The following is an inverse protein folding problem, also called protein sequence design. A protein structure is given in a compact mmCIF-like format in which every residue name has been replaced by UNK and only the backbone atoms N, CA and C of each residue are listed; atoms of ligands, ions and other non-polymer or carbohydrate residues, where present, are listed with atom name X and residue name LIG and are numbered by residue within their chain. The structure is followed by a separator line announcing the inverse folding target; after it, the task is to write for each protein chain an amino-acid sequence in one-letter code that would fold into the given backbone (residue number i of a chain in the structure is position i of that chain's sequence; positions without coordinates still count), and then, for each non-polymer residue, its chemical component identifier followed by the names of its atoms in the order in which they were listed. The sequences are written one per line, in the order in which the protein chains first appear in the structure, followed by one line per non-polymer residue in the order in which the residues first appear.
data_IF_421357819112
#
_entry.id   IF_421357819112
#
_cell.length_a   1.000
_cell.length_b   1.000
_cell.length_c   1.000
_cell.angle_alpha   90.00
_cell.angle_beta   90.00
_cell.angle_gamma   90.00
#
_symmetry.space_group_name_H-M   'P 1'
#
loop_
_entity.id
_entity.type
_entity.pdbx_description
1 polymer ?
#
# COMPACT_ATOMS: atom_id res chain seq x y z
N UNK A 1 14.60 -5.55 19.48
CA UNK A 1 13.07 -5.55 18.74
C UNK A 1 13.50 -4.28 17.77
N UNK A 2 12.58 -4.41 16.83
CA UNK A 2 12.87 -3.77 15.25
C UNK A 2 12.17 -2.18 15.48
N UNK A 3 10.99 -2.42 16.58
CA UNK A 3 10.68 -0.95 16.81
C UNK A 3 11.78 -0.10 17.31
N UNK A 4 12.33 -0.97 18.51
CA UNK A 4 13.49 -0.42 19.67
C UNK A 4 14.57 0.25 18.03
N UNK A 5 14.97 -0.39 17.55
CA UNK A 5 15.56 0.28 16.01
C UNK A 5 15.27 1.46 15.28
N UNK A 6 13.87 1.57 15.29
CA UNK A 6 13.18 2.55 14.53
C UNK A 6 13.48 3.70 15.44
N UNK A 7 12.85 3.96 16.88
CA UNK A 7 13.22 4.77 17.75
C UNK A 7 14.39 5.15 17.77
N UNK A 8 15.32 4.54 17.38
CA UNK A 8 17.22 4.95 18.01
C UNK A 8 17.57 5.72 16.72
N UNK A 9 16.98 5.08 15.26
CA UNK A 9 17.41 6.06 14.05
C UNK A 9 16.40 7.05 14.27
N UNK A 10 15.26 7.13 14.73
CA UNK A 10 14.38 8.92 14.64
C UNK A 10 15.15 9.52 15.75
N UNK A 11 15.59 9.21 16.84
CA UNK A 11 16.20 10.25 18.02
C UNK A 11 17.91 10.48 17.46
N UNK A 12 18.10 9.84 16.83
CA UNK A 12 19.23 10.26 16.48
C UNK A 12 19.42 11.41 15.10
N UNK A 13 18.01 10.79 14.22
CA UNK A 13 18.19 12.17 13.45
C UNK A 13 17.11 13.10 14.08
N UNK A 14 16.33 13.41 15.23
CA UNK A 14 16.35 14.48 15.68
C UNK A 14 16.95 15.43 16.60
N UNK A 15 18.25 14.55 17.12
CA UNK A 15 18.84 15.26 17.80
C UNK A 15 19.71 16.43 16.78
N UNK A 16 20.15 15.11 15.37
CA UNK A 16 20.63 15.95 14.60
C UNK A 16 20.15 17.32 14.07
N UNK A 17 18.66 17.30 13.99
CA UNK A 17 18.42 18.49 13.11
C UNK A 17 18.20 19.21 13.77
N UNK A 18 17.79 19.38 15.10
CA UNK A 18 16.74 20.56 16.37
C UNK A 18 18.32 20.28 16.98
N UNK A 19 19.34 19.50 16.60
CA UNK A 19 20.50 20.43 17.89
C UNK A 19 20.39 20.09 19.47
N UNK A 20 20.19 19.38 19.24
CA UNK A 20 19.26 18.60 20.76
C UNK A 20 20.63 17.42 21.32
N UNK A 21 20.43 17.19 22.41
CA UNK A 21 21.33 16.27 23.31
C UNK A 21 20.13 15.18 23.88
N UNK A 22 18.73 14.36 23.55
CA UNK A 22 18.35 14.09 24.48
C UNK A 22 18.52 12.85 24.56
N UNK A 23 18.28 11.97 25.25
CA UNK A 23 18.87 10.45 25.78
C UNK A 23 16.87 9.55 25.51
N UNK A 24 17.28 8.80 25.43
CA UNK A 24 15.56 8.24 25.06
C UNK A 24 14.63 8.57 26.29
N UNK A 25 15.20 8.38 27.37
CA UNK A 25 14.29 8.70 28.87
C UNK A 25 14.05 10.15 28.25
N UNK A 26 14.40 11.15 28.44
CA UNK A 26 14.24 12.41 28.25
C UNK A 26 13.66 12.47 27.10
N UNK A 27 13.84 12.66 25.94
CA UNK A 27 12.76 12.67 24.80
C UNK A 27 11.30 11.92 25.32
N UNK A 28 11.16 10.84 26.01
CA UNK A 28 10.36 10.03 26.44
C UNK A 28 9.30 11.20 27.15
N UNK A 29 9.92 11.65 28.05
CA UNK A 29 9.42 12.29 29.24
C UNK A 29 8.99 13.62 28.69
N UNK A 30 9.97 14.31 28.17
CA UNK A 30 9.91 15.87 28.11
C UNK A 30 9.12 16.65 26.38
N UNK A 31 9.15 14.97 25.44
CA UNK A 31 8.57 14.62 23.87
C UNK A 31 7.20 14.35 24.00
N UNK A 32 7.05 13.15 23.90
CA UNK A 32 6.94 12.02 23.50
C UNK A 32 5.56 11.73 24.88
N UNK A 33 5.72 11.73 26.16
CA UNK A 33 4.60 11.64 26.85
C UNK A 33 3.51 13.06 27.04
N UNK A 34 4.35 14.63 26.90
CA UNK A 34 3.16 15.62 26.69
C UNK A 34 2.27 15.38 25.56
N UNK A 35 2.99 14.52 24.40
CA UNK A 35 1.70 14.85 23.09
C UNK A 35 1.29 13.56 23.39
N UNK A 36 1.56 12.62 23.39
CA UNK A 36 0.95 10.99 23.34
C UNK A 36 0.09 10.83 24.60
N UNK A 37 0.31 11.34 25.98
CA UNK A 37 -0.65 10.76 26.96
C UNK A 37 -0.86 11.88 27.91
N UNK A 38 -0.15 13.50 27.89
CA UNK A 38 -1.10 14.46 29.40
C UNK A 38 -2.18 14.79 28.53
N UNK A 39 -3.03 13.55 28.30
CA UNK A 39 -4.15 14.42 27.11
C UNK A 39 -5.52 13.53 27.70
N UNK A 40 -7.03 13.63 27.76
CA UNK A 40 -7.66 12.77 27.81
C UNK A 40 -7.99 11.68 26.28
N UNK A 41 -7.57 11.92 25.61
CA UNK A 41 -7.59 10.89 24.48
C UNK A 41 -5.95 10.64 23.86
N UNK A 42 -5.21 9.60 24.74
CA UNK A 42 -3.82 9.40 24.09
C UNK A 42 -4.56 8.65 22.48
N UNK A 43 -3.39 9.35 21.91
CA UNK A 43 -2.65 8.97 20.56
C UNK A 43 -2.33 7.43 20.25
N UNK A 44 -1.86 6.72 21.51
CA UNK A 44 -1.56 5.54 21.53
C UNK A 44 -1.76 4.87 22.66
N UNK A 45 -2.00 3.50 23.06
CA UNK A 45 -2.20 2.30 23.76
C UNK A 45 -0.97 1.32 23.84
N UNK A 46 -1.36 0.41 24.98
CA UNK A 46 -0.22 -0.91 24.97
C UNK A 46 -1.10 -1.48 25.93
N UNK A 47 -1.92 -1.69 25.86
CA UNK A 47 -3.06 -3.25 26.78
C UNK A 47 -2.48 -2.98 28.37
N UNK A 48 -1.44 -3.83 28.66
CA UNK A 48 -1.08 -4.64 29.74
C UNK A 48 -0.30 -3.20 30.47
N UNK A 49 -0.10 -1.89 29.88
CA UNK A 49 0.81 -1.14 30.28
C UNK A 49 0.18 0.31 31.72
N UNK A 50 0.62 -0.01 32.40
CA UNK A 50 0.00 1.48 33.09
C UNK A 50 -0.60 2.36 32.73
N UNK A 51 -0.41 2.55 31.19
CA UNK A 51 -0.54 3.74 30.67
C UNK A 51 -1.94 3.33 29.67
N UNK A 52 -2.39 1.88 30.21
CA UNK A 52 -3.83 1.70 29.30
C UNK A 52 -4.38 0.85 30.37
N UNK A 53 -3.62 0.45 31.45
CA UNK A 53 -4.44 -0.51 32.86
C UNK A 53 -4.68 0.11 33.77
N UNK A 54 -5.65 0.37 34.97
CA UNK A 54 -7.17 -0.20 34.10
C UNK A 54 -7.45 0.54 33.17
N UNK A 55 -8.49 -0.58 31.94
CA UNK A 55 -8.59 -0.09 30.74
C UNK A 55 -9.26 1.34 30.52
N UNK A 56 -8.94 1.99 29.98
CA UNK A 56 -9.56 3.13 29.70
C UNK A 56 -10.57 3.01 28.53
N UNK A 57 -11.78 3.60 28.90
CA UNK A 57 -13.18 3.35 27.79
C UNK A 57 -13.52 4.76 27.49
N UNK A 58 -12.63 5.15 26.60
CA UNK A 58 -13.66 6.26 25.69
C UNK A 58 -14.55 6.70 25.42
N UNK A 59 -14.81 5.47 24.81
CA UNK A 59 -16.36 5.71 24.14
C UNK A 59 -17.67 6.12 25.30
N UNK A 60 -17.30 6.00 26.43
CA UNK A 60 -18.46 5.73 27.46
C UNK A 60 -17.63 7.78 28.07
N UNK A 61 -16.44 7.66 27.89
CA UNK A 61 -15.96 9.67 28.40
C UNK A 61 -16.36 10.42 27.49
N UNK A 62 -15.90 9.98 26.27
CA UNK A 62 -16.95 11.26 25.26
C UNK A 62 -18.22 11.16 25.04
N UNK A 63 -19.29 10.15 25.37
CA UNK A 63 -20.16 10.13 25.65
C UNK A 63 -20.87 11.00 26.66
N UNK A 64 -20.05 11.15 27.56
CA UNK A 64 -20.68 11.43 28.94
C UNK A 64 -21.08 10.57 30.05
N UNK A 65 -20.87 9.16 29.62
CA UNK A 65 -21.33 8.17 30.90
C UNK A 65 -20.34 7.94 32.23
N UNK A 66 -18.69 8.38 31.71
CA UNK A 66 -17.87 8.66 32.96
C UNK A 66 -17.02 9.70 32.69
N UNK A 67 -16.27 10.59 33.49
CA UNK A 67 -16.03 11.35 33.50
C UNK A 67 -14.41 11.22 32.57
N UNK A 68 -13.82 11.57 32.01
CA UNK A 68 -12.20 11.67 31.57
C UNK A 68 -11.60 11.91 33.01
N UNK A 69 -10.17 11.50 33.13
CA UNK A 69 -9.38 11.05 34.05
C UNK A 69 -8.57 12.00 34.30
N UNK A 70 -8.57 12.69 35.63
CA UNK A 70 -8.03 14.15 35.71
C UNK A 70 -6.42 14.03 35.39
N UNK A 71 -6.26 15.07 35.58
CA UNK A 71 -4.31 15.32 35.28
C UNK A 71 -3.71 14.66 35.59
N UNK A 72 -3.74 14.71 37.37
CA UNK A 72 -3.36 13.72 38.44
C UNK A 72 -3.28 12.25 38.35
N UNK A 73 -4.57 11.32 37.95
CA UNK A 73 -4.36 10.20 37.20
C UNK A 73 -3.62 9.79 36.33
N UNK A 74 -3.91 10.87 34.89
CA UNK A 74 -2.84 10.72 34.51
C UNK A 74 -1.17 10.79 34.37
N UNK A 75 -0.76 11.74 35.59
CA UNK A 75 0.56 11.51 35.77
C UNK A 75 0.45 10.45 36.51
N UNK A 76 -0.17 9.54 37.67
CA UNK A 76 0.30 8.48 38.04
C UNK A 76 0.23 7.69 37.34
N UNK A 77 -0.23 7.21 36.28
CA UNK A 77 -0.27 6.36 35.51
C UNK A 77 1.74 6.27 34.83
N UNK A 78 2.03 7.84 34.21
CA UNK A 78 3.13 8.47 33.70
C UNK A 78 4.14 7.91 34.61
N UNK A 79 4.24 7.83 35.94
CA UNK A 79 5.18 7.46 37.18
C UNK A 79 5.36 6.57 37.22
N UNK A 80 3.93 5.76 37.19
CA UNK A 80 4.14 4.28 37.50
C UNK A 80 5.08 3.52 36.16
N UNK A 81 4.64 3.92 34.91
CA UNK A 81 5.26 3.46 33.83
C UNK A 81 6.59 3.68 34.15
N UNK A 82 7.35 4.96 34.24
CA UNK A 82 9.08 5.20 34.46
C UNK A 82 9.15 4.29 35.20
N UNK A 83 8.96 4.44 36.90
CA UNK A 83 9.05 3.59 37.47
C UNK A 83 9.51 1.77 36.95
N UNK A 84 8.05 1.03 36.82
CA UNK A 84 8.88 0.19 36.04
C UNK A 84 9.61 0.15 35.15
N UNK A 85 9.79 0.59 33.98
CA UNK A 85 10.50 0.28 33.27
C UNK A 85 11.95 0.67 34.31
N UNK A 86 12.26 1.38 34.92
CA UNK A 86 13.28 1.34 35.36
C UNK A 86 14.01 0.53 36.53
N UNK A 87 12.74 0.09 37.25
CA UNK A 87 13.28 -1.05 37.99
C UNK A 87 12.63 -2.94 37.14
N UNK A 88 12.00 -2.72 36.89
CA UNK A 88 11.55 -4.63 36.32
C UNK A 88 12.53 -4.62 34.98
N UNK A 89 12.06 -6.27 34.64
CA UNK A 89 13.15 -6.11 33.51
C UNK A 89 11.71 -6.32 31.96
N UNK A 90 12.22 -5.70 31.35
CA UNK A 90 11.60 -5.50 29.80
C UNK A 90 10.94 -6.70 29.49
N UNK A 91 9.50 -6.30 29.72
CA UNK A 91 8.35 -6.97 29.17
C UNK A 91 7.20 -6.40 28.49
N UNK A 92 6.50 -7.39 27.57
CA UNK A 92 5.51 -6.44 26.49
C UNK A 92 4.38 -5.46 27.39
N UNK A 93 4.25 -5.69 28.73
CA UNK A 93 3.57 -4.56 29.22
C UNK A 93 4.63 -2.96 29.45
N UNK A 94 5.55 -3.26 29.59
CA UNK A 94 6.51 -1.89 29.52
C UNK A 94 7.31 -1.82 28.12
N UNK A 95 7.25 -2.59 27.21
CA UNK A 95 8.24 -2.44 26.26
C UNK A 95 7.72 -3.31 25.04
N UNK A 96 7.23 -2.27 23.78
CA UNK A 96 6.26 -2.67 23.17
C UNK A 96 6.71 -3.39 22.03
N UNK A 97 6.10 -4.58 21.89
CA UNK A 97 6.57 -5.70 20.82
C UNK A 97 7.28 -7.02 21.73
N UNK A 98 7.79 -6.60 22.99
CA UNK A 98 8.40 -7.61 23.36
C UNK A 98 7.74 -8.74 23.46
N UNK A 99 8.71 -9.86 24.00
CA UNK A 99 7.81 -10.84 24.68
C UNK A 99 7.35 -10.93 26.05
N UNK A 100 5.90 -11.50 26.22
CA UNK A 100 5.61 -11.39 27.27
C UNK A 100 6.13 -12.43 28.02
N UNK A 101 6.67 -12.49 29.64
CA UNK A 101 6.98 -13.39 30.54
C UNK A 101 6.68 -15.36 30.15
N UNK A 102 5.27 -15.11 30.01
CA UNK A 102 4.34 -16.62 29.25
C UNK A 102 4.49 -16.58 27.68
N UNK A 103 5.90 -16.88 26.95
CA UNK A 103 6.21 -17.87 25.38
C UNK A 103 4.83 -17.66 24.81
N UNK A 104 3.82 -18.51 25.69
CA UNK A 104 2.66 -18.75 25.12
C UNK A 104 1.04 -18.26 25.01
N UNK A 105 1.47 -17.11 25.43
CA UNK A 105 0.38 -16.19 25.59
C UNK A 105 -0.02 -15.85 24.30
N UNK A 106 -0.82 -15.28 23.48
CA UNK A 106 -1.30 -14.85 22.19
C UNK A 106 -1.26 -13.55 21.78
N UNK A 107 -0.16 -12.71 22.53
CA UNK A 107 0.08 -11.34 22.95
C UNK A 107 1.90 -11.49 22.69
N UNK A 108 2.44 -12.27 22.92
CA UNK A 108 3.66 -13.03 22.54
C UNK A 108 4.32 -11.97 21.36
N UNK A 109 5.68 -11.38 21.27
CA UNK A 109 5.99 -10.56 20.66
C UNK A 109 7.48 -11.21 19.78
N UNK A 110 8.46 -11.47 19.31
CA UNK A 110 9.73 -11.72 18.68
C UNK A 110 10.56 -11.65 20.07
N UNK A 111 10.25 -12.67 20.24
CA UNK A 111 10.58 -13.93 21.24
C UNK A 111 12.24 -14.94 20.40
N UNK A 112 13.24 -14.25 21.71
CA UNK A 112 14.60 -14.78 20.53
C UNK A 112 15.21 -15.33 21.83
N UNK A 113 15.98 -16.37 21.36
CA UNK A 113 16.78 -17.31 22.48
C UNK A 113 18.06 -16.85 22.55
N UNK A 114 18.50 -15.67 22.07
CA UNK A 114 19.31 -14.52 22.32
C UNK A 114 19.67 -13.84 22.96
N UNK A 115 20.34 -13.71 24.59
CA UNK A 115 20.56 -13.03 25.60
C UNK A 115 20.89 -11.32 25.30
N UNK A 116 20.03 -10.70 25.19
CA UNK A 116 20.05 -9.44 25.21
C UNK A 116 20.53 -8.99 26.27
N UNK A 117 21.18 -7.82 26.86
CA UNK A 117 21.26 -6.76 27.85
C UNK A 117 20.16 -5.78 28.30
N UNK A 118 19.38 -5.77 29.46
CA UNK A 118 18.47 -5.05 30.25
C UNK A 118 18.46 -3.81 29.88
N UNK A 119 18.64 -3.21 28.36
CA UNK A 119 18.96 -1.76 28.57
C UNK A 119 17.56 -0.72 28.32
N UNK A 120 17.40 -0.19 29.36
CA UNK A 120 16.46 1.06 30.01
C UNK A 120 16.25 1.82 28.64
N UNK A 121 17.17 2.52 28.08
CA UNK A 121 16.84 3.35 27.08
C UNK A 121 16.61 2.43 25.50
N UNK A 122 16.30 1.12 25.24
CA UNK A 122 15.68 0.43 24.38
C UNK A 122 14.41 0.06 24.64
N UNK A 123 13.47 0.13 26.37
CA UNK A 123 12.85 0.32 26.06
C UNK A 123 11.98 1.22 26.38
N UNK A 124 12.01 2.14 26.30
CA UNK A 124 12.02 4.01 25.98
C UNK A 124 11.85 4.08 23.99
N UNK A 125 13.17 3.82 23.65
CA UNK A 125 12.91 3.97 22.03
C UNK A 125 11.91 2.78 21.54
N UNK A 126 11.70 1.62 22.25
CA UNK A 126 10.76 0.63 21.72
C UNK A 126 9.41 1.59 21.45
N UNK A 127 8.66 2.31 22.39
CA UNK A 127 7.56 3.12 22.70
C UNK A 127 7.71 4.40 21.55
N UNK A 128 8.85 4.91 21.23
CA UNK A 128 9.17 6.33 20.17
C UNK A 128 8.82 5.57 18.98
N UNK A 129 9.10 4.52 19.04
CA UNK A 129 9.61 3.72 17.42
C UNK A 129 8.29 3.16 17.23
N UNK A 130 7.12 1.99 17.93
CA UNK A 130 6.15 1.96 17.63
C UNK A 130 5.19 3.33 17.69
N UNK A 131 5.48 4.01 17.64
CA UNK A 131 4.38 5.17 17.20
C UNK A 131 4.62 6.02 16.03
N UNK A 132 5.59 5.64 15.44
CA UNK A 132 6.31 5.62 13.75
C UNK A 132 5.83 4.87 12.99
N UNK A 133 5.07 3.77 13.64
CA UNK A 133 4.16 3.02 12.43
C UNK A 133 3.68 3.69 11.38
N UNK A 134 3.53 3.31 10.17
CA UNK A 134 2.40 3.85 9.58
C UNK A 134 1.45 2.27 9.44
N UNK A 135 0.40 2.84 9.50
CA UNK A 135 -1.15 1.98 9.89
C UNK A 135 -1.75 2.22 7.97
N UNK A 136 -1.75 1.06 7.01
CA UNK A 136 -2.46 1.05 5.88
C UNK A 136 -3.76 -0.35 6.38
N UNK A 137 -4.88 -0.25 5.09
CA UNK A 137 -5.96 -0.46 4.72
C UNK A 137 -5.54 -2.56 4.81
N UNK A 138 -6.01 -3.36 5.67
CA UNK A 138 -6.13 -4.92 5.92
C UNK A 138 -4.94 -5.23 7.63
N UNK A 139 -4.82 -3.91 8.29
CA UNK A 139 -4.70 -4.03 9.78
C UNK A 139 -3.34 -4.57 10.00
N UNK A 140 -2.37 -3.59 8.79
CA UNK A 140 -0.71 -4.09 8.97
C UNK A 140 -0.63 -2.57 9.31
N UNK A 141 0.52 -2.91 10.01
CA UNK A 141 1.23 -1.84 10.36
C UNK A 141 2.73 -1.61 9.56
N UNK A 142 3.40 -0.88 8.97
CA UNK A 142 4.82 -0.64 8.38
C UNK A 142 5.93 0.08 9.42
N UNK A 143 7.13 -0.25 9.50
CA UNK A 143 8.12 0.35 9.99
C UNK A 143 9.00 0.56 9.10
N UNK A 144 9.51 1.74 8.56
CA UNK A 144 10.34 2.15 7.66
C UNK A 144 11.52 2.62 8.26
N UNK A 145 12.73 2.25 8.14
CA UNK A 145 14.00 2.69 8.84
C UNK A 145 14.85 4.03 8.02
N UNK A 146 14.43 5.12 7.76
CA UNK A 146 14.97 6.14 6.82
C UNK A 146 14.45 6.89 7.92
N UNK A 147 15.50 8.01 8.46
CA UNK A 147 15.47 9.21 8.72
C UNK A 147 14.76 9.92 8.46
N UNK A 148 14.18 10.75 6.99
CA UNK A 148 13.62 11.79 6.94
C UNK A 148 12.41 11.43 6.66
N UNK A 149 11.72 10.13 6.40
CA UNK A 149 10.18 9.33 6.65
C UNK A 149 9.88 9.64 7.82
N UNK A 150 11.28 8.94 9.11
CA UNK A 150 10.46 8.81 10.35
C UNK A 150 10.76 10.95 10.99
N UNK A 151 11.08 11.85 10.56
CA UNK A 151 11.29 13.39 11.07
C UNK A 151 10.04 13.28 10.52
N UNK A 152 9.59 13.16 9.10
CA UNK A 152 8.34 13.89 8.74
C UNK A 152 6.70 13.31 9.71
N UNK A 153 7.05 11.74 9.89
CA UNK A 153 5.87 11.28 10.42
C UNK A 153 5.59 11.68 11.74
N UNK A 154 6.75 12.03 12.69
CA UNK A 154 7.26 13.02 13.69
C UNK A 154 6.06 14.33 13.79
N UNK A 155 6.46 14.92 12.49
CA UNK A 155 5.78 16.76 12.53
C UNK A 155 4.13 16.25 12.35
N UNK A 156 3.84 15.07 11.55
CA UNK A 156 2.19 15.06 11.72
C UNK A 156 1.62 14.62 12.89
N UNK A 157 2.47 14.55 14.19
CA UNK A 157 2.28 14.12 15.43
C UNK A 157 1.16 15.07 15.78
N UNK A 158 2.28 16.56 15.72
CA UNK A 158 1.77 17.69 16.29
C UNK A 158 -0.08 17.90 15.74
N UNK A 159 -0.23 17.40 14.38
CA UNK A 159 -1.81 17.96 13.74
C UNK A 159 -1.94 17.14 14.16
N UNK A 160 -2.11 15.59 14.64
CA UNK A 160 -2.63 14.51 15.19
C UNK A 160 -3.16 15.16 16.86
N UNK A 161 -2.14 15.81 17.30
CA UNK A 161 -2.55 16.24 18.86
C UNK A 161 -3.85 17.20 18.46
N UNK A 162 -3.55 18.22 18.24
CA UNK A 162 -4.74 19.23 17.77
C UNK A 162 -5.63 18.71 16.48
N UNK A 163 -5.88 18.02 15.94
CA UNK A 163 -6.86 17.29 15.23
C UNK A 163 -7.55 16.56 16.42
N UNK A 164 -7.34 16.04 17.20
CA UNK A 164 -7.89 15.20 18.35
C UNK A 164 -8.50 15.92 19.33
N UNK A 165 -8.06 16.78 19.59
CA UNK A 165 -8.89 18.28 20.61
C UNK A 165 -9.80 19.02 19.71
N UNK A 166 -9.55 19.43 18.78
CA UNK A 166 -10.57 19.73 17.72
C UNK A 166 -11.81 18.98 17.48
N UNK A 167 -11.49 17.61 17.37
CA UNK A 167 -13.19 16.57 17.28
C UNK A 167 -13.22 15.84 18.49
N UNK A 168 -13.96 16.54 19.50
CA UNK A 168 -14.64 16.17 20.44
C UNK A 168 -15.11 14.75 20.35
N UNK A 169 -15.81 14.11 19.31
CA UNK A 169 -16.20 12.79 18.91
C UNK A 169 -15.66 11.75 18.48
N UNK A 170 -14.22 12.32 17.78
CA UNK A 170 -13.10 11.25 17.54
C UNK A 170 -12.61 10.34 18.41
N UNK A 171 -12.68 9.32 18.66
CA UNK A 171 -11.22 7.83 18.90
C UNK A 171 -9.98 8.97 19.51
N UNK A 172 -9.56 7.77 20.66
CA UNK A 172 -7.72 8.13 20.57
C UNK A 172 -7.12 7.10 20.03
N UNK A 173 -6.05 6.64 20.41
CA UNK A 173 -5.12 4.96 19.78
C UNK A 173 -5.46 4.88 18.28
N UNK A 174 -5.15 6.05 17.75
CA UNK A 174 -5.44 5.97 16.21
C UNK A 174 -3.47 6.46 15.43
N UNK A 175 -2.80 6.45 16.37
CA UNK A 175 -1.11 7.24 15.71
C UNK A 175 -1.07 6.41 14.37
N UNK A 176 -1.14 5.15 14.12
CA UNK A 176 -0.71 4.06 12.72
C UNK A 176 -1.71 4.62 11.87
N UNK A 177 -2.91 4.40 12.15
CA UNK A 177 -3.62 5.17 11.20
C UNK A 177 -3.86 6.55 10.89
N UNK A 178 -3.44 7.45 11.86
CA UNK A 178 -2.68 9.51 11.67
C UNK A 178 -1.52 8.67 10.68
N UNK A 179 -0.61 8.63 11.14
CA UNK A 179 0.75 8.14 10.41
C UNK A 179 0.37 7.77 8.85
N UNK A 180 -0.78 6.91 8.33
CA UNK A 180 -0.07 6.77 7.18
C UNK A 180 -1.54 7.25 6.17
N UNK A 181 -2.39 8.47 6.88
CA UNK A 181 -3.07 9.47 6.12
C UNK A 181 -2.41 10.89 6.76
N UNK A 182 -1.42 11.20 6.96
CA UNK A 182 -0.63 11.99 7.25
C UNK A 182 0.68 11.90 6.25
N UNK A 183 1.58 10.81 5.92
CA UNK A 183 2.08 10.53 5.17
C UNK A 183 2.03 10.25 3.55
N UNK A 184 0.55 9.69 3.60
CA UNK A 184 -0.13 10.02 1.91
C UNK A 184 -0.37 11.82 1.57
N UNK A 185 -1.05 12.11 2.93
CA UNK A 185 -1.30 13.53 2.57
C UNK A 185 0.07 14.42 2.10
N UNK A 186 1.01 14.51 3.06
CA UNK A 186 2.06 14.86 2.93
C UNK A 186 3.68 14.81 1.72
N UNK A 187 3.22 13.64 0.95
CA UNK A 187 3.63 13.02 -0.13
C UNK A 187 2.82 12.95 -1.64
N UNK A 188 1.75 13.84 -0.91
CA UNK A 188 0.87 14.19 -2.46
C UNK A 188 1.47 15.19 -3.05
N UNK A 189 0.77 15.05 -4.28
CA UNK A 189 1.32 16.04 -5.49
C UNK A 189 0.70 17.73 -5.33
N UNK A 190 -0.27 17.70 -4.37
CA UNK A 190 -0.92 18.81 -4.29
C UNK A 190 -0.77 19.43 -2.72
N UNK A 191 0.00 19.01 -1.77
CA UNK A 191 0.55 19.14 -0.41
C UNK A 191 0.98 20.69 -0.72
N UNK A 192 0.71 21.79 -0.07
CA UNK A 192 0.77 22.62 0.51
C UNK A 192 1.24 22.63 1.53
N UNK A 193 2.81 23.33 1.89
CA UNK A 193 3.66 23.20 3.18
C UNK A 193 3.20 24.73 3.86
N UNK A 194 2.31 25.43 3.68
CA UNK A 194 1.93 26.26 3.94
C UNK A 194 0.28 26.02 4.41
N UNK A 195 -0.14 25.65 4.00
CA UNK A 195 -1.58 24.85 4.58
C UNK A 195 -1.39 23.28 4.59
N UNK A 196 -1.15 22.48 5.45
CA UNK A 196 -0.57 21.19 5.38
C UNK A 196 -1.78 20.32 5.60
N UNK A 197 -2.98 21.15 6.31
CA UNK A 197 -3.95 20.11 6.16
C UNK A 197 -5.04 20.51 5.25
N UNK A 198 -4.66 20.87 4.83
CA UNK A 198 -5.38 21.58 2.84
C UNK A 198 -6.56 20.51 2.42
N UNK A 199 -7.84 20.43 2.58
CA UNK A 199 -8.84 19.40 2.39
C UNK A 199 -8.63 18.04 2.90
N UNK A 200 -7.78 18.25 4.34
CA UNK A 200 -7.37 17.03 5.02
C UNK A 200 -8.61 16.32 5.68
N UNK A 201 -10.00 15.93 5.10
CA UNK A 201 -11.12 15.16 6.49
C UNK A 201 -10.74 13.30 6.35
N UNK A 202 -9.88 12.81 7.20
CA UNK A 202 -9.74 11.61 7.51
C UNK A 202 -11.47 10.60 8.65
N UNK A 203 -11.82 11.85 8.95
CA UNK A 203 -13.00 11.11 9.78
C UNK A 203 -14.20 10.38 9.15
N UNK A 204 -14.41 9.23 9.85
CA UNK A 204 -15.60 7.88 9.03
C UNK A 204 -16.21 7.86 10.66
N UNK A 205 -17.69 8.08 10.17
CA UNK A 205 -18.66 7.52 11.34
C UNK A 205 -19.03 6.53 11.48
N UNK A 206 -19.02 5.81 13.37
CA UNK A 206 -19.44 4.71 13.68
C UNK A 206 -20.63 5.20 13.86
N UNK A 207 -21.29 3.51 13.71
CA UNK A 207 -22.75 3.27 14.02
C UNK A 207 -23.57 3.97 15.10
N UNK A 208 -22.32 4.01 16.25
CA UNK A 208 -22.45 4.57 17.83
C UNK A 208 -22.42 6.02 17.97
N UNK A 209 -22.39 6.87 16.93
CA UNK A 209 -22.24 8.40 16.96
C UNK A 209 -20.70 8.85 16.77
N UNK A 210 -19.56 8.05 17.12
CA UNK A 210 -18.53 8.44 17.61
C UNK A 210 -17.95 8.69 15.77
N UNK A 211 -16.81 8.66 15.73
CA UNK A 211 -15.80 8.90 14.33
C UNK A 211 -14.57 8.23 14.88
N UNK A 212 -13.59 7.50 13.42
CA UNK A 212 -12.69 6.94 13.72
C UNK A 212 -11.88 7.86 12.22
N UNK A 213 -10.87 7.21 12.40
CA UNK A 213 -9.95 8.33 11.05
C UNK A 213 -9.69 6.45 9.95
N UNK A 214 -10.27 6.90 8.73
CA UNK A 214 -10.30 5.95 7.83
C UNK A 214 -8.94 5.44 7.57
N UNK A 215 -8.93 4.48 7.43
CA UNK A 215 -7.75 3.78 7.15
C UNK A 215 -6.83 4.53 5.67
N UNK A 216 -5.62 3.96 4.99
CA UNK A 216 -5.56 4.52 3.60
C UNK A 216 -5.23 3.14 2.89
N UNK A 217 -5.74 2.99 1.62
CA UNK A 217 -4.47 1.78 1.14
C UNK A 217 -3.08 2.06 1.36
N UNK A 218 -2.49 0.68 1.04
CA UNK A 218 -1.18 0.50 0.97
C UNK A 218 -0.31 1.37 0.11
N UNK A 219 -0.70 1.06 -1.40
CA UNK A 219 -0.53 1.52 -2.69
C UNK A 219 -0.53 3.01 -2.65
N UNK A 220 -1.31 3.50 -2.17
CA UNK A 220 -1.11 4.94 -2.04
C UNK A 220 -0.09 5.65 -0.88
N UNK A 221 0.50 5.03 0.42
CA UNK A 221 1.32 5.20 0.68
C UNK A 221 2.71 4.78 0.28
N UNK A 222 2.26 3.70 -0.04
CA UNK A 222 4.01 3.67 -0.73
C UNK A 222 4.32 4.07 -2.18
N UNK A 223 3.20 4.63 -3.13
CA UNK A 223 3.67 5.27 -4.12
C UNK A 223 3.96 6.93 -3.72
N UNK A 224 3.38 7.13 -2.62
CA UNK A 224 3.64 8.73 -2.16
C UNK A 224 5.44 8.34 -1.91
N UNK A 225 5.64 7.67 -1.05
CA UNK A 225 7.14 7.19 -0.53
C UNK A 225 7.98 7.20 -2.04
N UNK A 226 7.59 6.38 -2.71
CA UNK A 226 8.30 6.05 -3.83
C UNK A 226 8.52 7.54 -4.69
N UNK A 227 7.68 8.62 -4.74
CA UNK A 227 7.92 9.83 -5.88
C UNK A 227 8.63 10.92 -4.75
N UNK A 228 8.58 10.49 -3.90
CA UNK A 228 9.39 11.62 -3.13
C UNK A 228 10.87 10.70 -2.24
N UNK A 229 11.14 9.92 -2.53
CA UNK A 229 12.88 8.99 -2.18
C UNK A 229 13.53 9.07 -3.71
N UNK A 230 14.51 9.06 -3.65
CA UNK A 230 15.42 8.83 -5.05
C UNK A 230 15.92 7.57 -5.09
N UNK A 231 15.45 6.62 -3.43
CA UNK A 231 16.08 5.58 -3.78
C UNK A 231 15.11 4.50 -4.03
N UNK A 232 15.70 3.20 -5.28
CA UNK A 232 15.39 2.46 -5.98
C UNK A 232 14.42 1.27 -5.02
N UNK A 233 14.67 1.07 -3.98
CA UNK A 233 13.96 0.39 -3.10
C UNK A 233 14.34 0.77 -1.35
N UNK A 234 13.06 -0.10 -0.61
CA UNK A 234 13.26 0.37 0.86
C UNK A 234 12.79 -1.16 1.59
N UNK A 235 13.25 -1.43 2.44
CA UNK A 235 12.93 -2.56 3.19
C UNK A 235 12.14 -1.66 4.58
N UNK A 236 10.82 -2.70 4.65
CA UNK A 236 9.37 -2.19 5.50
C UNK A 236 9.51 -3.64 6.68
N UNK A 237 9.23 -3.32 7.89
CA UNK A 237 8.97 -4.32 8.44
C UNK A 237 7.44 -4.61 8.83
N UNK A 238 6.73 -5.15 8.52
CA UNK A 238 5.37 -5.74 8.26
C UNK A 238 5.09 -6.46 9.64
N UNK A 239 3.84 -5.79 10.65
CA UNK A 239 3.50 -6.45 11.75
C UNK A 239 2.12 -5.95 11.74
N UNK A 240 1.30 -6.31 12.95
CA UNK A 240 -0.08 -6.09 13.40
C UNK A 240 -0.13 -6.32 14.97
N UNK A 241 -0.33 -5.24 16.38
CA UNK A 241 -0.58 -5.40 16.87
C UNK A 241 -2.10 -5.38 17.71
N UNK A 242 -2.45 -6.28 18.32
CA UNK A 242 -4.34 -6.05 19.04
C UNK A 242 -4.34 -7.39 19.60
N UNK A 243 -5.20 -7.78 19.75
CA UNK A 243 -5.74 -9.29 20.18
C UNK A 243 -4.80 -10.36 19.85
N UNK A 244 -4.25 -10.56 18.88
CA UNK A 244 -3.71 -11.31 18.65
C UNK A 244 -2.49 -10.28 17.88
N UNK A 245 -1.11 -10.73 18.12
CA UNK A 245 0.03 -9.88 17.55
C UNK A 245 0.33 -11.03 16.06
N UNK A 246 0.32 -10.42 14.83
CA UNK A 246 1.00 -10.95 13.47
C UNK A 246 1.96 -10.21 13.34
N UNK A 247 2.86 -11.22 12.89
CA UNK A 247 4.34 -10.22 12.21
C UNK A 247 4.14 -11.21 10.59
N UNK A 248 4.56 -10.24 9.76
CA UNK A 248 5.12 -10.68 8.40
C UNK A 248 6.40 -10.69 8.05
N UNK A 249 7.00 -9.63 8.90
CA UNK A 249 8.57 -9.87 8.58
C UNK A 249 9.09 -8.60 7.73
N UNK A 250 10.49 -8.80 7.35
CA UNK A 250 10.97 -7.64 6.76
C UNK A 250 10.57 -7.96 4.80
N UNK A 251 9.94 -7.00 4.22
CA UNK A 251 9.86 -7.27 2.94
C UNK A 251 10.83 -5.70 2.41
N UNK A 252 10.94 -6.39 1.45
CA UNK A 252 11.75 -5.40 0.31
C UNK A 252 10.39 -4.71 -0.82
N UNK A 253 10.27 -3.39 -0.75
CA UNK A 253 9.77 -2.55 -1.53
C UNK A 253 10.40 -2.10 -2.73
N UNK A 254 10.10 -2.23 -4.03
CA UNK A 254 10.63 -1.72 -4.93
C UNK A 254 9.94 -0.45 -5.61
N UNK A 255 10.47 0.79 -5.25
CA UNK A 255 10.02 1.77 -5.54
C UNK A 255 9.54 2.16 -6.65
N UNK A 256 10.82 2.27 -7.43
CA UNK A 256 10.61 2.54 -8.87
C UNK A 256 9.38 1.47 -10.03
N UNK A 257 9.54 0.24 -9.25
CA UNK A 257 8.48 -0.82 -9.89
C UNK A 257 7.57 -0.48 -9.28
N UNK A 258 6.88 0.58 -8.63
CA UNK A 258 5.42 0.91 -8.31
C UNK A 258 5.30 1.97 -8.50
N UNK A 259 6.20 2.92 -9.13
CA UNK A 259 5.25 4.61 -9.77
C UNK A 259 5.66 3.99 -11.06
N UNK A 260 6.44 2.98 -11.89
CA UNK A 260 6.46 2.39 -13.25
C UNK A 260 5.05 2.41 -13.99
N UNK A 261 3.61 1.75 -13.14
CA UNK A 261 2.67 2.31 -14.09
C UNK A 261 2.19 3.28 -14.39
N UNK A 262 2.44 4.14 -13.09
CA UNK A 262 1.75 5.69 -13.61
C UNK A 262 2.38 6.58 -14.11
N UNK A 263 3.71 5.94 -14.46
CA UNK A 263 5.11 6.94 -15.44
C UNK A 263 4.70 6.50 -16.83
N UNK A 264 4.54 5.08 -16.99
CA UNK A 264 4.01 4.54 -18.00
C UNK A 264 2.69 5.13 -18.69
N UNK A 265 1.63 5.03 -17.40
CA UNK A 265 0.41 5.64 -18.38
C UNK A 265 0.42 7.59 -18.88
N UNK A 266 1.13 8.26 -18.00
CA UNK A 266 1.69 9.51 -18.72
C UNK A 266 1.91 9.53 -19.63
N UNK A 267 3.07 8.48 -19.91
CA UNK A 267 4.03 8.43 -20.96
C UNK A 267 3.15 8.05 -22.38
N UNK A 268 2.29 7.03 -22.31
CA UNK A 268 1.50 6.33 -23.70
C UNK A 268 0.03 7.29 -23.82
N UNK A 269 -0.40 7.61 -22.91
CA UNK A 269 -1.50 8.94 -23.07
C UNK A 269 -1.81 10.09 -22.86
N UNK A 270 -0.26 10.76 -22.60
CA UNK A 270 -0.16 11.90 -22.60
C UNK A 270 -0.10 12.27 -21.09
N UNK A 271 0.81 14.15 -20.65
CA UNK A 271 0.64 13.99 -19.10
C UNK A 271 -0.81 14.99 -19.10
N UNK A 272 -1.48 15.47 -19.97
CA UNK A 272 -2.95 16.04 -20.15
C UNK A 272 -3.66 15.18 -19.57
N UNK A 273 -3.63 14.14 -19.75
CA UNK A 273 -5.04 12.67 -19.95
C UNK A 273 -4.42 12.42 -18.29
N UNK A 274 -2.97 11.83 -18.20
CA UNK A 274 -2.53 11.24 -16.76
C UNK A 274 -2.87 12.63 -15.56
N UNK A 275 -2.97 13.55 -15.95
CA UNK A 275 -3.33 14.89 -14.97
C UNK A 275 -4.81 14.23 -14.30
N UNK A 276 -5.58 14.76 -15.72
CA UNK A 276 -7.40 14.80 -15.36
C UNK A 276 -7.54 13.42 -14.52
N UNK A 277 -6.71 12.47 -14.84
CA UNK A 277 -7.67 10.84 -14.39
C UNK A 277 -6.65 10.33 -13.11
N UNK A 278 -5.66 11.01 -13.09
CA UNK A 278 -4.36 10.46 -11.78
C UNK A 278 -4.93 10.06 -10.56
N UNK A 279 -5.81 10.23 -10.10
CA UNK A 279 -6.45 9.99 -8.77
C UNK A 279 -7.44 8.56 -8.78
N UNK A 280 -7.94 8.66 -10.20
CA UNK A 280 -8.63 7.20 -10.52
C UNK A 280 -7.95 6.27 -10.71
N UNK A 281 -6.54 6.81 -11.61
CA UNK A 281 -5.99 5.68 -11.98
C UNK A 281 -5.14 4.99 -10.70
N UNK A 282 -4.63 5.64 -9.84
CA UNK A 282 -3.88 5.08 -8.84
C UNK A 282 -4.72 4.49 -7.66
N UNK A 283 -5.62 5.19 -7.63
CA UNK A 283 -6.92 4.08 -6.72
C UNK A 283 -7.82 2.36 -7.38
N UNK A 284 -6.89 2.51 -8.68
CA UNK A 284 -7.17 1.05 -9.56
C UNK A 284 -5.83 0.42 -9.11
N UNK A 285 -4.92 0.84 -8.79
CA UNK A 285 -3.63 0.38 -8.20
C UNK A 285 -3.90 -0.73 -6.93
N UNK A 286 -2.94 -1.46 -7.16
CA UNK A 286 -2.93 -2.70 -5.57
C UNK A 286 -3.84 -3.16 -5.13
N UNK A 287 -5.04 -3.24 -5.81
CA UNK A 287 -6.38 -3.64 -5.33
C UNK A 287 -6.66 -5.18 -5.73
N UNK A 288 -5.88 -5.69 -6.76
CA UNK A 288 -6.27 -7.26 -6.81
C UNK A 288 -6.50 -7.97 -5.86
N UNK A 289 -5.10 -8.07 -4.28
CA UNK A 289 -4.81 -9.10 -3.72
C UNK A 289 -4.67 -8.26 -2.34
N UNK A 290 -5.22 -8.42 -1.09
CA UNK A 290 -4.31 -7.57 -0.37
C UNK A 290 -3.07 -7.40 0.35
N UNK A 291 -2.11 -6.14 1.19
CA UNK A 291 -0.96 -6.37 0.86
C UNK A 291 0.13 -7.78 1.93
N UNK A 292 -1.17 -8.45 2.41
CA UNK A 292 -0.70 -9.31 3.45
C UNK A 292 -0.33 -10.55 2.22
N UNK A 293 -1.15 -10.87 1.44
CA UNK A 293 -1.09 -11.67 0.76
C UNK A 293 0.11 -11.30 -0.57
N UNK A 294 0.09 -10.25 -1.03
CA UNK A 294 1.15 -9.47 -1.75
C UNK A 294 2.69 -10.01 -1.29
N UNK A 295 2.57 -9.74 0.04
CA UNK A 295 3.91 -10.12 0.86
C UNK A 295 4.64 -11.67 0.58
N UNK A 296 3.64 -12.34 0.13
CA UNK A 296 4.05 -13.79 -0.06
C UNK A 296 4.78 -13.98 -0.82
N UNK A 297 4.70 -13.10 -1.90
CA UNK A 297 5.92 -13.20 -3.25
C UNK A 297 7.18 -12.99 -3.06
N UNK A 298 7.27 -12.50 -1.99
CA UNK A 298 9.13 -12.36 -1.19
C UNK A 298 9.50 -10.44 -1.29
N UNK A 299 8.52 -9.92 -2.43
CA UNK A 299 9.17 -8.40 -2.25
C UNK A 299 7.50 -7.83 -3.00
N UNK A 300 7.86 -6.61 -2.48
CA UNK A 300 6.44 -5.37 -3.47
C UNK A 300 7.02 -4.73 -4.63
N UNK A 301 6.35 -5.46 -5.85
CA UNK A 301 6.83 -4.21 -6.97
C UNK A 301 5.65 -4.47 -7.82
N UNK A 302 5.76 -4.50 -9.30
CA UNK A 302 4.90 -4.11 -10.63
C UNK A 302 3.35 -5.27 -10.05
N UNK A 303 4.48 -6.84 -9.68
CA UNK A 303 2.80 -7.56 -9.34
C UNK A 303 2.30 -7.46 -8.80
N UNK A 304 2.62 -6.99 -7.25
CA UNK A 304 2.11 -6.49 -6.16
C UNK A 304 0.60 -5.33 -6.54
N UNK A 305 1.05 -4.67 -7.87
CA UNK A 305 0.28 -3.57 -8.32
C UNK A 305 -0.85 -3.51 -8.91
N UNK A 306 -1.25 -4.95 -9.33
CA UNK A 306 -2.45 -5.30 -9.84
C UNK A 306 -3.79 -4.88 -9.39
N UNK A 307 -4.73 -4.29 -10.57
CA UNK A 307 -5.91 -3.67 -10.34
C UNK A 307 -6.91 -5.20 -10.69
N UNK A 308 -7.93 -4.49 -9.40
CA UNK A 308 -9.14 -5.82 -9.16
C UNK A 308 -10.17 -5.87 -10.92
N UNK A 309 -10.04 -7.18 -10.93
CA UNK A 309 -10.32 -7.31 -12.28
C UNK A 309 -9.87 -7.80 -13.18
N UNK A 310 -8.65 -7.68 -13.79
CA UNK A 310 -7.93 -7.58 -14.63
C UNK A 310 -7.87 -9.23 -15.04
N UNK A 311 -7.59 -10.19 -13.52
CA UNK A 311 -7.37 -11.37 -13.84
C UNK A 311 -7.85 -12.11 -14.55
N UNK A 312 -9.72 -11.91 -14.44
CA UNK A 312 -10.76 -12.47 -15.18
C UNK A 312 -10.56 -12.44 -16.85
N UNK A 313 -9.98 -11.60 -17.23
CA UNK A 313 -9.51 -11.35 -18.58
C UNK A 313 -7.99 -12.23 -19.05
N UNK A 314 -7.95 -13.10 -18.30
CA UNK A 314 -6.79 -14.07 -18.92
C UNK A 314 -7.21 -15.03 -19.23
N UNK A 315 -6.34 -15.67 -20.34
CA UNK A 315 -6.71 -16.96 -21.24
C UNK A 315 -6.55 -17.75 -19.85
N UNK A 316 -7.28 -19.03 -19.54
CA UNK A 316 -7.03 -20.25 -19.20
C UNK A 316 -8.09 -21.31 -19.25
N UNK A 317 -7.87 -22.25 -19.15
CA UNK A 317 -8.06 -23.86 -19.62
C UNK A 317 -9.83 -23.84 -19.55
N UNK A 318 -10.06 -22.82 -18.24
CA UNK A 318 -11.69 -23.15 -17.51
C UNK A 318 -12.29 -21.63 -18.42
N UNK A 319 -11.96 -21.03 -19.74
CA UNK A 319 -12.27 -19.78 -20.21
C UNK A 319 -11.85 -18.43 -19.70
N UNK A 320 -11.86 -17.07 -20.12
CA UNK A 320 -11.41 -16.13 -20.02
C UNK A 320 -13.05 -15.09 -19.51
N UNK A 321 -13.10 -14.10 -19.19
CA UNK A 321 -14.00 -13.13 -19.38
C UNK A 321 -13.97 -12.17 -20.96
N UNK A 322 -15.40 -11.83 -21.89
CA UNK A 322 -15.47 -11.47 -22.99
C UNK A 322 -14.86 -10.00 -22.29
N UNK A 323 -14.00 -9.16 -23.56
CA UNK A 323 -14.10 -7.47 -23.29
C UNK A 323 -15.13 -6.76 -24.16
N UNK A 324 -15.98 -6.42 -23.68
CA UNK A 324 -17.00 -5.37 -23.97
C UNK A 324 -16.84 -4.00 -24.07
N UNK A 325 -16.26 -3.53 -25.18
CA UNK A 325 -16.19 -1.45 -24.31
C UNK A 325 -17.64 -1.25 -24.96
N UNK A 326 -17.65 -0.37 -24.03
CA UNK A 326 -19.55 0.77 -24.08
C UNK A 326 -19.35 2.13 -24.54
N UNK A 327 -17.97 2.46 -24.24
CA UNK A 327 -17.75 4.17 -24.28
C UNK A 327 -17.97 4.87 -22.93
N UNK A 328 -18.28 4.06 -22.06
CA UNK A 328 -17.72 5.01 -20.61
C UNK A 328 -16.40 5.31 -20.42
N UNK A 329 -16.46 6.46 -19.64
CA UNK A 329 -15.19 6.85 -19.53
C UNK A 329 -14.77 6.30 -18.13
N UNK A 330 -15.70 6.01 -16.90
CA UNK A 330 -14.92 5.20 -15.94
C UNK A 330 -14.27 3.68 -16.52
N UNK A 331 -14.64 3.05 -17.31
CA UNK A 331 -14.34 1.68 -18.47
C UNK A 331 -13.51 2.48 -19.07
N UNK A 332 -13.41 3.40 -19.50
CA UNK A 332 -11.95 3.64 -20.04
C UNK A 332 -10.67 3.80 -19.19
N UNK A 333 -10.86 4.27 -18.49
CA UNK A 333 -10.03 4.63 -17.23
C UNK A 333 -9.82 3.35 -17.18
N UNK A 334 -10.46 2.51 -16.65
CA UNK A 334 -10.21 1.04 -15.93
C UNK A 334 -9.14 0.14 -17.56
N UNK A 335 -9.78 0.24 -18.57
CA UNK A 335 -9.48 -0.20 -19.28
C UNK A 335 -7.80 -0.14 -19.67
N UNK A 336 -7.74 1.03 -19.68
CA UNK A 336 -6.11 2.16 -20.23
C UNK A 336 -5.31 1.61 -18.64
N UNK A 337 -5.73 1.19 -17.46
CA UNK A 337 -4.93 1.24 -16.15
C UNK A 337 -4.72 0.12 -16.44
N UNK A 338 -5.30 -1.38 -17.28
CA UNK A 338 -5.43 -2.80 -17.44
C UNK A 338 -4.10 -2.88 -18.50
N UNK A 339 -4.30 -2.03 -19.20
CA UNK A 339 -3.23 -2.16 -20.50
C UNK A 339 -2.29 -1.94 -20.02
N UNK A 340 -2.15 -0.95 -19.37
CA UNK A 340 -0.41 0.08 -18.72
C UNK A 340 0.10 -0.96 -17.97
N UNK A 341 -0.82 -1.62 -17.07
CA UNK A 341 -0.08 -2.71 -15.70
C UNK A 341 0.33 -3.77 -16.17
N UNK A 342 -0.25 -4.29 -17.67
CA UNK A 342 0.28 -5.56 -18.48
C UNK A 342 1.86 -4.97 -19.31
N UNK A 343 1.51 -3.81 -19.96
CA UNK A 343 2.81 -3.77 -20.45
C UNK A 343 3.76 -3.61 -19.27
N UNK A 344 3.77 -2.92 -17.85
CA UNK A 344 4.27 -2.81 -17.14
C UNK A 344 5.09 -4.23 -16.65
N UNK A 345 4.11 -5.17 -16.77
CA UNK A 345 4.80 -6.44 -16.89
C UNK A 345 5.43 -7.43 -17.24
N UNK A 346 5.07 -6.69 -19.06
CA UNK A 346 5.80 -7.62 -20.14
C UNK A 346 7.69 -6.62 -19.61
N UNK A 347 7.62 -5.51 -19.44
CA UNK A 347 8.65 -4.59 -19.23
C UNK A 347 9.14 -4.34 -20.49
N UNK A 348 8.56 -4.31 -21.80
CA UNK A 348 8.84 -3.90 -22.99
C UNK A 348 7.89 -2.92 -23.86
N UNK A 349 8.04 -1.99 -23.49
CA UNK A 349 7.04 -0.54 -23.71
C UNK A 349 6.89 -1.02 -25.86
N UNK A 350 7.71 -1.81 -26.45
CA UNK A 350 7.66 -1.74 -27.93
C UNK A 350 6.59 -2.72 -28.03
N UNK A 351 5.86 -3.01 -27.63
CA UNK A 351 4.60 -3.78 -27.45
C UNK A 351 3.55 -3.33 -27.17
N UNK A 352 3.80 -1.93 -26.57
CA UNK A 352 2.16 -1.12 -27.15
C UNK A 352 1.58 -1.21 -28.52
N UNK A 353 2.95 -0.75 -29.45
CA UNK A 353 2.76 -0.36 -30.57
C UNK A 353 2.24 -1.30 -31.45
N UNK A 354 3.44 -2.48 -31.49
CA UNK A 354 3.19 -3.79 -31.85
C UNK A 354 1.74 -4.65 -31.54
N UNK A 355 1.15 -4.39 -30.62
CA UNK A 355 -0.29 -5.24 -30.01
C UNK A 355 -1.37 -4.19 -30.32
N UNK A 356 -1.19 -2.90 -30.81
CA UNK A 356 -2.18 -2.17 -31.82
C UNK A 356 -2.10 -2.83 -33.09
N UNK A 357 -0.50 -2.43 -33.68
CA UNK A 357 -0.60 -2.89 -35.27
C UNK A 357 -1.53 -4.29 -35.60
N UNK A 358 -1.00 -5.42 -34.20
CA UNK A 358 -1.37 -6.86 -34.28
C UNK A 358 -3.06 -6.78 -34.64
N UNK A 359 -3.78 -5.79 -33.20
CA UNK A 359 -5.43 -5.63 -33.55
C UNK A 359 -5.82 -4.90 -34.73
N UNK A 360 -5.27 -3.72 -34.82
CA UNK A 360 -5.63 -3.52 -36.76
C UNK A 360 -5.57 -4.25 -37.68
N UNK A 361 -4.38 -5.34 -37.82
CA UNK A 361 -4.53 -6.35 -38.94
C UNK A 361 -5.62 -7.91 -38.72
N UNK A 362 -6.28 -7.68 -37.27
CA UNK A 362 -7.17 -8.61 -37.40
C UNK A 362 -8.42 -8.18 -37.40
N UNK A 363 -8.72 -6.80 -37.28
CA UNK A 363 -9.92 -5.95 -37.73
C UNK A 363 -10.22 -5.71 -39.20
N UNK A 364 -8.96 -5.73 -39.62
CA UNK A 364 -8.75 -5.71 -41.61
C UNK A 364 -9.05 -6.97 -41.64
N UNK A 365 -8.56 -7.83 -41.45
CA UNK A 365 -8.61 -9.12 -42.06
C UNK A 365 -10.33 -9.52 -41.65
N UNK A 366 -11.15 -9.25 -40.82
CA UNK A 366 -12.42 -9.42 -39.98
C UNK A 366 -13.41 -8.91 -41.79
N UNK A 367 -12.68 -7.16 -41.49
CA UNK A 367 -13.59 -6.66 -42.60
C UNK A 367 -13.51 -6.97 -44.19
N UNK A 368 -12.81 -7.58 -44.00
CA UNK A 368 -12.43 -8.30 -45.65
C UNK A 368 -13.47 -9.99 -45.81
N UNK A 369 -14.53 -10.27 -44.59
CA UNK A 369 -15.45 -10.77 -44.89
C UNK A 369 -16.86 -10.39 -46.24
N UNK A 370 -16.78 -11.13 -46.87
CA UNK A 370 -18.49 -10.88 -47.52
C UNK A 370 -19.76 -10.92 -46.81
N UNK A 371 -20.71 -9.75 -47.25
CA UNK A 371 -21.99 -9.71 -46.08
C UNK A 371 -22.67 -10.83 -45.97
N UNK A 372 -22.45 -11.47 -44.25
CA UNK A 372 -22.84 -12.36 -43.74
C UNK A 372 -22.17 -13.96 -43.83
N UNK A 373 -21.09 -13.64 -43.65
CA UNK A 373 -19.67 -14.44 -43.51
C UNK A 373 -19.49 -14.41 -42.38
N UNK A 374 -19.29 -15.34 -41.18
CA UNK A 374 -18.78 -15.40 -39.58
C UNK A 374 -17.10 -16.25 -39.85
N UNK A 375 -16.82 -16.83 -40.85
CA UNK A 375 -15.54 -18.05 -40.69
C UNK A 375 -14.17 -16.83 -40.42
N UNK A 376 -14.52 -15.66 -40.91
CA UNK A 376 -13.09 -14.96 -40.46
C UNK A 376 -13.09 -14.58 -39.11
N UNK A 377 -14.51 -13.80 -38.87
CA UNK A 377 -14.55 -13.30 -36.94
C UNK A 377 -14.46 -14.37 -36.25
N UNK A 378 -14.79 -15.60 -36.62
CA UNK A 378 -14.41 -16.99 -36.06
C UNK A 378 -12.64 -17.50 -35.85
N UNK A 379 -12.19 -17.34 -36.44
CA UNK A 379 -10.74 -17.29 -36.74
C UNK A 379 -10.21 -16.32 -35.78
N UNK A 380 -10.56 -15.14 -35.73
CA UNK A 380 -10.04 -13.96 -35.42
C UNK A 380 -10.32 -14.66 -33.33
N UNK A 381 -11.51 -14.60 -33.28
CA UNK A 381 -12.12 -14.83 -32.08
C UNK A 381 -10.97 -16.45 -31.32
N UNK A 382 -10.82 -17.45 -32.40
CA UNK A 382 -10.10 -18.69 -32.18
C UNK A 382 -8.78 -17.97 -32.10
N UNK A 383 -8.31 -17.98 -32.92
CA UNK A 383 -6.56 -16.90 -32.27
C UNK A 383 -6.79 -16.49 -30.76
N UNK A 384 -7.33 -15.44 -30.57
CA UNK A 384 -7.64 -14.08 -29.60
C UNK A 384 -7.99 -15.40 -28.50
N UNK A 385 -8.44 -16.28 -28.33
CA UNK A 385 -8.69 -17.48 -27.04
C UNK A 385 -8.02 -18.29 -27.12
N UNK A 386 -6.48 -18.46 -27.73
CA UNK A 386 -5.30 -18.97 -27.19
C UNK A 386 -5.08 -18.80 -26.33
N UNK A 387 -4.36 -19.76 -25.17
CA UNK A 387 -4.35 -20.00 -23.88
C UNK A 387 -3.09 -20.54 -23.71
N UNK A 388 -2.02 -20.53 -25.19
CA UNK A 388 -0.76 -20.85 -24.87
C UNK A 388 -0.15 -20.58 -26.79
N UNK A 389 0.78 -20.18 -26.69
CA UNK A 389 1.89 -19.80 -27.78
C UNK A 389 1.64 -20.88 -29.02
N UNK A 390 1.71 -21.79 -28.25
CA UNK A 390 1.24 -23.15 -29.71
C UNK A 390 0.00 -22.89 -30.15
N UNK A 391 -1.17 -22.90 -29.29
CA UNK A 391 -2.50 -22.99 -29.73
C UNK A 391 -2.08 -21.62 -30.67
N UNK A 392 -2.27 -20.49 -29.91
CA UNK A 392 -1.66 -19.26 -31.08
C UNK A 392 -1.40 -19.15 -32.22
N UNK A 393 -0.62 -20.14 -32.65
CA UNK A 393 0.47 -20.12 -33.59
C UNK A 393 -0.62 -21.33 -34.61
N UNK A 394 -1.15 -22.33 -34.05
CA UNK A 394 -2.12 -22.96 -35.00
C UNK A 394 -3.04 -22.36 -35.35
N UNK A 395 -3.62 -21.15 -34.73
CA UNK A 395 -4.79 -20.97 -34.79
C UNK A 395 -4.64 -19.50 -36.13
N UNK A 396 -3.30 -18.88 -36.18
CA UNK A 396 -2.42 -17.96 -36.68
C UNK A 396 -2.85 -18.68 -38.87
N UNK A 397 -2.23 -19.97 -38.63
CA UNK A 397 -2.48 -20.67 -39.72
C UNK A 397 -3.53 -19.97 -40.55
N UNK A 398 -4.77 -20.43 -40.33
CA UNK A 398 -5.72 -20.41 -41.28
C UNK A 398 -6.10 -19.02 -42.00
N UNK A 399 -5.37 -18.04 -40.75
CA UNK A 399 -5.58 -16.72 -41.25
C UNK A 399 -4.65 -15.86 -42.49
N UNK A 400 -3.38 -16.73 -41.99
CA UNK A 400 -2.22 -16.45 -42.91
C UNK A 400 -2.32 -17.02 -43.79
N UNK A 401 -3.37 -18.13 -44.18
CA UNK A 401 -3.20 -18.45 -45.42
C UNK A 401 -4.29 -17.74 -46.35
N UNK A 402 -5.60 -17.54 -46.06
CA UNK A 402 -6.21 -16.43 -46.45
C UNK A 402 -6.13 -14.88 -47.16
N UNK A 403 -4.94 -14.68 -46.52
CA UNK A 403 -4.34 -13.42 -46.78
C UNK A 403 -3.24 -13.40 -47.71
N UNK A 404 -3.49 -12.48 -48.72
CA UNK A 404 -2.07 -12.60 -49.65
C UNK A 404 -0.92 -11.82 -49.19
N UNK A 405 -1.32 -10.55 -48.21
CA UNK A 405 -0.52 -9.55 -47.56
C UNK A 405 0.18 -10.55 -46.40
N UNK A 406 0.99 -10.86 -45.95
CA UNK A 406 1.65 -12.38 -45.17
C UNK A 406 1.98 -11.60 -43.93
N UNK A 407 3.22 -10.48 -44.47
CA UNK A 407 4.18 -10.39 -43.54
C UNK A 407 3.86 -9.63 -41.74
N UNK A 408 2.87 -8.79 -41.68
CA UNK A 408 2.20 -8.37 -40.89
C UNK A 408 1.76 -9.46 -39.71
N UNK A 409 1.07 -10.76 -40.60
CA UNK A 409 0.70 -11.90 -39.33
C UNK A 409 2.07 -12.88 -39.34
N UNK A 410 3.06 -13.23 -40.24
CA UNK A 410 4.58 -13.67 -39.66
C UNK A 410 5.03 -12.99 -38.75
N UNK A 411 4.96 -11.44 -38.58
CA UNK A 411 6.08 -10.92 -37.10
C UNK A 411 5.14 -11.26 -36.29
N UNK A 412 3.84 -11.33 -36.57
CA UNK A 412 2.23 -11.61 -35.03
C UNK A 412 2.96 -13.30 -34.59
N UNK A 413 3.10 -13.93 -35.48
CA UNK A 413 3.91 -15.34 -35.11
C UNK A 413 5.24 -15.21 -34.76
N UNK A 414 6.25 -14.74 -35.39
CA UNK A 414 7.53 -14.91 -34.76
C UNK A 414 7.44 -13.90 -33.35
N UNK A 415 6.90 -12.98 -33.28
CA UNK A 415 6.74 -12.39 -31.46
C UNK A 415 6.75 -12.77 -30.90
N UNK A 416 5.19 -14.05 -31.09
CA UNK A 416 4.48 -14.47 -30.17
C UNK A 416 5.43 -16.11 -29.75
N UNK A 417 6.64 -16.34 -30.54
CA UNK A 417 7.15 -17.72 -30.52
C UNK A 417 8.55 -17.39 -30.11
N UNK A 418 8.94 -16.19 -29.85
CA UNK A 418 10.31 -15.51 -29.39
C UNK A 418 10.03 -15.18 -28.05
N UNK A 419 8.70 -15.28 -27.95
CA UNK A 419 8.50 -14.57 -26.01
C UNK A 419 8.64 -15.57 -25.12
N UNK A 420 9.54 -15.09 -23.70
CA UNK A 420 9.07 -15.73 -22.81
C UNK A 420 7.83 -16.33 -22.39
N UNK A 421 7.08 -18.23 -21.85
CA UNK A 421 6.06 -18.60 -22.08
C UNK A 421 5.43 -18.17 -21.49
N UNK A 422 5.75 -17.70 -19.76
CA UNK A 422 5.07 -16.85 -18.82
C UNK A 422 4.43 -15.37 -18.94
N UNK A 423 5.12 -14.74 -20.32
CA UNK A 423 4.62 -13.52 -21.08
C UNK A 423 3.28 -13.65 -21.85
N UNK A 424 3.27 -14.73 -22.51
CA UNK A 424 2.50 -14.85 -23.62
C UNK A 424 0.77 -14.47 -23.36
N UNK A 425 0.39 -15.05 -21.84
CA UNK A 425 -1.22 -14.84 -21.60
C UNK A 425 -1.26 -13.12 -21.52
N UNK A 426 -0.02 -12.55 -21.00
CA UNK A 426 0.03 -10.59 -20.87
C UNK A 426 -0.12 -10.16 -22.21
N UNK A 427 0.80 -10.58 -23.16
CA UNK A 427 0.73 -10.07 -24.61
C UNK A 427 -0.57 -10.20 -25.33
N UNK A 428 -1.14 -11.11 -24.80
CA UNK A 428 -2.20 -12.17 -25.65
C UNK A 428 -3.55 -10.74 -25.24
N UNK A 429 -3.28 -10.77 -23.84
CA UNK A 429 -4.69 -10.19 -22.94
C UNK A 429 -4.26 -8.45 -23.66
N UNK A 430 -3.41 -8.28 -24.13
CA UNK A 430 -3.20 -6.82 -24.69
C UNK A 430 -3.72 -6.82 -25.44
N UNK A 431 -3.28 -7.63 -26.79
CA UNK A 431 -3.69 -7.19 -27.85
C UNK A 431 -5.37 -7.30 -27.89
N UNK A 432 -5.77 -8.44 -27.28
CA UNK A 432 -7.25 -8.42 -26.93
C UNK A 432 -7.74 -7.25 -26.51
N UNK A 433 -7.52 -6.58 -25.55
CA UNK A 433 -7.89 -5.28 -25.30
C UNK A 433 -7.71 -4.24 -26.07
N UNK A 434 -6.59 -3.87 -27.06
CA UNK A 434 -6.70 -3.20 -28.36
C UNK A 434 -7.43 -3.27 -29.38
N UNK A 435 -7.86 -5.32 -29.24
CA UNK A 435 -8.73 -4.87 -30.40
C UNK A 435 -10.37 -4.77 -30.13
N UNK A 436 -10.72 -4.57 -28.86
CA UNK A 436 -11.59 -4.91 -27.94
C UNK A 436 -12.30 -2.98 -28.16
N UNK A 437 -11.08 -2.28 -27.54
CA UNK A 437 -11.30 -1.10 -28.01
C UNK A 437 -11.35 -0.16 -29.56
N UNK A 438 -10.82 -0.93 -30.66
CA UNK A 438 -10.50 -0.27 -31.78
C UNK A 438 -11.84 -0.92 -32.59
N UNK A 439 -11.99 -1.97 -32.69
CA UNK A 439 -13.43 -2.19 -32.62
C UNK A 439 -14.81 -1.99 -32.14
N UNK A 440 -14.97 -0.82 -32.81
CA UNK A 440 -16.37 0.62 -32.42
C UNK A 440 -17.55 -0.09 -33.08
#
# INVERSE_FOLDING_TARGET
MYATTIGRTFLKAYNCKFKTEYTAKSFFEDVFVPLFFDHHKYMMTAGNSPLENPKLSWDDMIKGKKPFETPERRQERINKMIHKIETEKADASIAIGYGVVDATAATTGQISSIAFPDNKEDIYLSWIGAGLGIGVVGGLTILFNHEQILLDIFEGWHYYRQYLEKNPLLKGNQINTWNGRWISQRYDREYDSDDPLMNFNPLVPMSDGLFNLQTVPWAEVIAGIARNNRTSNMVGYLYSIGQTNTTVGFIPFKLQDIIRPSQLYAKIFGESVWMQNRKKVEALYGTAIGLRAACQAGCIGIPAMEPKGLRAFFPTEKGMKKISYKGDEEQKITFNTYLIWILAMLNNEKLWDMSREFAELLLKYEAGAGKGRKDRTNNVNQLLESVSTKQFLLNLIPIVKDEEERTGYENMGKMVNMMPKDNFPYFNTLIRFQYALLNK
#
